data_IF_894832170196
#
_entry.id   IF_894832170196
#
_cell.length_a   1.000
_cell.length_b   1.000
_cell.length_c   1.000
_cell.angle_alpha   90.00
_cell.angle_beta   90.00
_cell.angle_gamma   90.00
#
_symmetry.space_group_name_H-M   'P 1'
#
loop_
_entity.id
_entity.type
_entity.pdbx_description
1 polymer ?
#
# COMPACT_ATOMS: atom_id res chain seq x y z
N UNK A 1 -9.93 -16.04 22.29
CA UNK A 1 -9.23 -16.27 22.99
C UNK A 1 -9.74 -17.68 23.10
N UNK A 2 -10.79 -18.16 22.62
CA UNK A 2 -10.97 -20.39 22.89
C UNK A 2 -10.16 -20.71 22.10
N UNK A 3 -9.13 -19.69 20.69
CA UNK A 3 -8.25 -20.26 19.69
C UNK A 3 -6.94 -20.54 20.13
N UNK A 4 -6.74 -19.37 21.19
CA UNK A 4 -5.18 -19.23 21.55
C UNK A 4 -4.71 -18.62 20.35
N UNK A 5 -4.54 -17.81 19.31
CA UNK A 5 -4.23 -17.41 18.59
C UNK A 5 -3.08 -16.43 19.02
N UNK A 6 -1.70 -16.70 18.41
CA UNK A 6 -0.80 -15.99 18.70
C UNK A 6 -0.57 -14.63 17.82
N UNK A 7 -0.58 -15.08 16.12
CA UNK A 7 -0.35 -13.74 15.57
C UNK A 7 -1.80 -13.32 14.80
N UNK A 8 -2.11 -12.50 13.97
CA UNK A 8 -3.02 -12.40 12.95
C UNK A 8 -2.71 -11.26 11.82
N UNK A 9 -3.52 -11.41 11.09
CA UNK A 9 -3.11 -9.75 9.77
C UNK A 9 -4.80 -9.54 10.46
N UNK A 10 -4.19 -7.91 10.08
CA UNK A 10 -5.21 -6.83 10.64
C UNK A 10 -5.28 -5.82 9.35
N UNK A 11 -6.51 -5.62 8.70
CA UNK A 11 -6.63 -5.12 7.77
C UNK A 11 -7.05 -3.39 8.64
N UNK A 12 -6.28 -2.48 8.20
CA UNK A 12 -6.06 -0.96 9.22
C UNK A 12 -7.93 -0.58 9.35
N UNK A 13 -8.88 -0.87 8.69
CA UNK A 13 -10.21 -0.40 8.87
C UNK A 13 -10.68 -1.16 10.19
N UNK A 14 -9.90 -2.65 10.22
CA UNK A 14 -10.84 -3.36 11.43
C UNK A 14 -10.09 -3.17 12.97
N UNK A 15 -8.77 -2.47 12.58
CA UNK A 15 -8.13 -1.28 14.07
C UNK A 15 -9.13 -0.05 14.68
N UNK A 16 -9.47 0.33 13.36
CA UNK A 16 -11.06 1.58 13.68
C UNK A 16 -11.96 0.80 14.67
N UNK A 17 -12.76 -0.49 13.84
CA UNK A 17 -13.75 -1.10 14.45
C UNK A 17 -12.91 -1.63 16.07
N UNK A 18 -12.28 -1.69 16.29
CA UNK A 18 -11.68 -2.39 17.41
C UNK A 18 -11.62 -1.10 18.92
N UNK A 19 -11.16 -0.19 18.12
CA UNK A 19 -10.77 0.87 18.18
C UNK A 19 -12.18 1.61 19.36
N UNK A 20 -13.22 1.73 18.36
CA UNK A 20 -14.26 2.16 18.63
C UNK A 20 -15.09 1.26 19.73
N UNK A 21 -14.91 0.42 20.01
CA UNK A 21 -15.54 -0.59 21.15
C UNK A 21 -14.85 0.48 22.81
N UNK A 22 -15.79 0.53 23.69
CA UNK A 22 -15.88 0.74 24.92
C UNK A 22 -14.59 -0.08 25.15
N UNK A 23 -13.43 0.68 26.12
CA UNK A 23 -12.49 0.25 26.52
C UNK A 23 -12.91 -0.72 27.68
N UNK A 24 -11.94 -1.88 28.17
CA UNK A 24 -12.56 -2.97 29.08
C UNK A 24 -11.41 -3.35 30.09
N UNK A 25 -11.50 -3.59 30.74
CA UNK A 25 -10.21 -4.30 31.92
C UNK A 25 -9.82 -6.21 31.00
N UNK A 26 -10.33 -6.21 30.20
CA UNK A 26 -10.43 -7.79 29.42
C UNK A 26 -9.77 -7.39 27.88
N UNK A 27 -9.15 -6.24 27.91
CA UNK A 27 -8.60 -6.00 25.85
C UNK A 27 -7.44 -6.69 26.05
N UNK A 28 -6.95 -6.99 26.94
CA UNK A 28 -5.47 -7.73 27.01
C UNK A 28 -5.11 -8.90 27.84
N UNK A 29 -6.57 -9.33 27.82
CA UNK A 29 -6.68 -10.74 28.13
C UNK A 29 -6.66 -11.58 27.16
N UNK A 30 -5.65 -12.44 26.50
CA UNK A 30 -5.66 -12.91 24.79
C UNK A 30 -4.21 -13.38 25.03
N UNK A 31 -3.84 -14.53 23.89
CA UNK A 31 -2.76 -15.14 23.44
C UNK A 31 -1.91 -14.67 22.75
N UNK A 32 -2.71 -13.58 22.11
CA UNK A 32 -1.89 -12.78 20.87
C UNK A 32 -0.84 -12.14 20.94
N UNK A 33 0.29 -12.41 20.43
CA UNK A 33 1.62 -11.49 20.94
C UNK A 33 2.08 -9.99 19.45
N UNK A 34 1.81 -10.77 18.24
CA UNK A 34 1.98 -9.86 17.16
C UNK A 34 0.87 -10.18 16.42
N UNK A 35 0.46 -8.55 15.71
CA UNK A 35 -0.31 -8.40 14.26
C UNK A 35 0.14 -7.22 12.87
N UNK A 36 0.45 -7.95 11.83
CA UNK A 36 0.47 -7.33 11.09
C UNK A 36 -0.90 -6.46 10.79
N UNK A 37 -0.30 -4.96 10.39
CA UNK A 37 -1.45 -3.65 10.29
C UNK A 37 -0.69 -3.39 8.91
N UNK A 38 -1.84 -4.08 7.77
CA UNK A 38 -1.68 -3.73 6.28
C UNK A 38 -2.96 -3.05 5.65
N UNK A 39 -2.98 -1.83 5.42
CA UNK A 39 -1.92 -0.83 5.62
C UNK A 39 -1.58 -0.58 6.97
N UNK A 40 -0.64 0.16 7.58
CA UNK A 40 -0.12 1.08 8.82
C UNK A 40 -1.04 1.86 8.84
N UNK A 41 -1.72 2.03 10.40
CA UNK A 41 -2.83 3.33 10.08
C UNK A 41 -1.97 4.10 10.79
N UNK A 42 -2.84 5.11 11.58
CA UNK A 42 -2.26 6.03 12.54
C UNK A 42 -2.36 6.09 13.98
N UNK A 43 -3.61 4.57 13.72
CA UNK A 43 -4.11 4.39 15.32
C UNK A 43 -2.95 3.32 15.34
N UNK A 44 -2.18 2.45 15.09
CA UNK A 44 -0.82 1.91 15.67
C UNK A 44 -0.35 1.73 16.90
N UNK A 45 -0.51 3.07 17.49
CA UNK A 45 -0.22 3.01 18.66
C UNK A 45 -0.86 3.25 19.77
N UNK A 46 -2.59 3.45 19.43
CA UNK A 46 -3.33 3.50 20.11
C UNK A 46 -3.77 2.22 20.53
N UNK A 47 -3.63 1.21 19.23
CA UNK A 47 -4.24 -0.05 19.43
C UNK A 47 -2.76 -0.98 20.20
N UNK A 48 -1.38 -0.68 20.20
CA UNK A 48 -0.62 -1.58 21.05
C UNK A 48 -0.49 -0.80 22.43
N UNK A 49 -1.31 0.12 22.80
CA UNK A 49 -1.20 0.71 23.98
C UNK A 49 -2.44 -0.13 24.82
N UNK A 50 -3.61 0.42 24.01
CA UNK A 50 -4.82 -0.55 24.37
C UNK A 50 -4.74 -1.79 24.39
N UNK A 51 -4.12 -2.78 23.59
CA UNK A 51 -4.09 -4.29 23.63
C UNK A 51 -2.95 -5.13 23.83
N UNK A 52 -1.45 -4.33 24.17
CA UNK A 52 -0.49 -5.04 24.20
C UNK A 52 -0.27 -6.08 23.21
N UNK A 53 -0.41 -5.96 22.15
CA UNK A 53 -0.22 -6.46 20.81
C UNK A 53 0.83 -6.22 19.95
N UNK A 54 2.07 -6.12 19.65
CA UNK A 54 2.88 -5.74 18.83
C UNK A 54 2.40 -5.73 17.45
N UNK A 55 2.74 -4.52 17.15
CA UNK A 55 2.37 -3.95 15.45
C UNK A 55 3.13 -3.90 14.70
N UNK A 56 2.98 -5.29 13.72
CA UNK A 56 3.90 -4.65 12.39
C UNK A 56 3.24 -4.47 11.34
N UNK A 57 3.98 -3.89 9.63
CA UNK A 57 3.68 -3.82 8.81
C UNK A 57 4.63 -4.38 7.64
N UNK A 58 4.27 -4.91 6.66
CA UNK A 58 4.43 -5.48 5.46
C UNK A 58 3.84 -5.36 4.62
N UNK A 59 4.94 -5.42 3.02
CA UNK A 59 4.78 -5.87 1.68
C UNK A 59 4.88 -7.33 1.61
N UNK A 60 3.04 -7.54 1.02
CA UNK A 60 4.12 -8.69 0.49
C UNK A 60 3.16 -9.40 -0.89
N UNK A 61 3.26 -10.43 -1.54
CA UNK A 61 2.80 -11.31 -2.61
C UNK A 61 2.76 -12.47 -2.44
N UNK A 62 2.13 -13.08 -3.01
CA UNK A 62 2.10 -14.50 -3.28
C UNK A 62 3.03 -14.72 -4.10
N UNK A 63 3.98 -13.95 -5.11
CA UNK A 63 4.86 -14.24 -5.77
C UNK A 63 6.59 -14.32 -4.95
N UNK A 64 6.25 -13.38 -4.38
CA UNK A 64 7.86 -13.01 -3.34
C UNK A 64 7.69 -13.07 -2.19
N UNK A 65 6.45 -13.58 -1.55
CA UNK A 65 6.72 -13.82 -0.03
C UNK A 65 6.72 -12.50 0.76
N UNK A 66 7.34 -12.28 1.63
CA UNK A 66 7.54 -10.64 2.32
C UNK A 66 8.38 -9.93 2.28
N UNK A 67 9.37 -9.28 1.05
CA UNK A 67 10.23 -8.95 0.83
C UNK A 67 10.63 -7.40 1.82
N UNK A 68 9.61 -6.65 2.99
CA UNK A 68 9.41 -5.37 3.13
C UNK A 68 8.66 -5.93 4.28
N UNK A 69 9.32 -5.32 5.78
CA UNK A 69 8.82 -6.08 7.08
C UNK A 69 9.24 -4.70 7.89
N UNK A 70 8.17 -3.82 8.96
CA UNK A 70 9.23 -3.18 9.72
C UNK A 70 9.27 -3.88 11.38
N UNK A 71 10.00 -2.97 11.86
CA UNK A 71 10.41 -3.61 13.35
C UNK A 71 8.79 -3.14 13.81
N UNK A 72 8.76 -3.62 15.18
CA UNK A 72 7.62 -3.60 15.79
C UNK A 72 7.08 -2.20 16.43
N UNK A 73 5.46 -2.18 16.62
CA UNK A 73 5.19 -0.76 16.78
C UNK A 73 5.91 0.12 15.74
N UNK A 74 6.15 0.25 14.70
CA UNK A 74 6.85 1.74 14.02
C UNK A 74 6.09 2.80 13.89
N UNK A 75 6.67 3.82 14.31
CA UNK A 75 6.57 5.09 14.26
C UNK A 75 6.28 6.09 12.81
N UNK A 76 6.70 5.49 11.49
CA UNK A 76 6.72 5.63 10.55
C UNK A 76 5.49 6.13 9.69
N UNK A 77 5.01 6.73 9.62
CA UNK A 77 3.56 6.83 8.51
C UNK A 77 3.67 6.30 7.62
N UNK A 78 2.64 5.09 7.21
CA UNK A 78 2.39 4.97 5.72
C UNK A 78 3.54 4.08 5.02
N UNK A 79 4.69 3.87 6.20
CA UNK A 79 5.38 2.74 5.44
C UNK A 79 5.01 1.11 5.81
N UNK A 80 5.66 0.54 4.36
CA UNK A 80 5.73 -0.96 4.53
C UNK A 80 6.54 -1.58 5.37
N UNK A 81 7.74 -0.37 5.97
CA UNK A 81 9.01 -1.67 6.69
C UNK A 81 10.46 -1.06 5.59
N UNK A 82 11.07 -1.77 6.52
CA UNK A 82 12.18 -2.07 5.62
C UNK A 82 12.95 -3.41 5.07
N UNK A 83 14.17 -3.48 3.91
CA UNK A 83 14.16 -4.76 3.52
C UNK A 83 14.34 -5.79 4.21
N UNK A 84 14.42 -6.85 4.06
CA UNK A 84 14.35 -7.72 4.80
C UNK A 84 16.18 -8.86 4.90
N UNK A 85 16.35 -9.72 5.63
CA UNK A 85 17.82 -9.72 5.44
C UNK A 85 17.65 -11.21 4.10
N UNK A 86 18.51 -11.12 3.37
CA UNK A 86 18.55 -12.39 2.38
C UNK A 86 17.98 -11.90 1.26
N UNK A 87 17.12 -10.98 0.99
CA UNK A 87 16.40 -9.82 -0.32
C UNK A 87 17.01 -8.94 -1.01
N UNK A 88 17.25 -9.02 -2.03
CA UNK A 88 17.77 -8.04 -2.76
C UNK A 88 16.65 -6.62 -3.46
N UNK A 89 16.45 -5.83 -3.07
CA UNK A 89 15.07 -5.03 -3.69
C UNK A 89 15.94 -3.75 -4.06
N UNK A 90 15.31 -3.28 -5.48
CA UNK A 90 15.15 -2.04 -6.03
C UNK A 90 14.10 -1.16 -6.68
N UNK A 91 14.36 0.04 -6.87
CA UNK A 91 13.75 0.91 -7.30
C UNK A 91 13.76 1.30 -8.58
N UNK A 92 13.16 0.71 -9.83
CA UNK A 92 13.53 1.25 -11.23
C UNK A 92 12.62 1.84 -12.12
N UNK A 93 13.57 2.95 -12.77
CA UNK A 93 12.48 3.21 -14.20
C UNK A 93 11.96 2.32 -14.91
N UNK A 94 11.39 2.74 -16.37
CA UNK A 94 10.92 2.00 -17.23
C UNK A 94 12.11 1.24 -17.75
N UNK A 95 12.95 1.96 -17.60
CA UNK A 95 14.32 1.17 -18.40
C UNK A 95 15.17 -0.15 -17.68
N UNK A 96 14.21 -0.13 -16.63
CA UNK A 96 15.32 -1.17 -15.14
C UNK A 96 16.66 -0.57 -14.68
N UNK A 97 16.53 0.75 -14.83
CA UNK A 97 17.87 1.36 -14.13
C UNK A 97 17.02 1.86 -12.84
N UNK A 98 17.99 2.19 -11.79
CA UNK A 98 17.58 2.55 -10.36
C UNK A 98 17.63 4.01 -10.44
N UNK A 99 16.57 4.01 -9.89
CA UNK A 99 16.29 5.53 -9.59
C UNK A 99 16.78 6.40 -8.64
N UNK A 100 16.72 7.80 -8.40
CA UNK A 100 17.36 8.22 -7.15
C UNK A 100 16.79 8.31 -5.89
N UNK A 101 17.59 8.14 -5.16
CA UNK A 101 16.67 8.40 -3.26
C UNK A 101 15.92 9.17 -3.61
N UNK A 102 14.39 9.05 -3.04
CA UNK A 102 13.64 9.46 -2.93
C UNK A 102 12.08 9.67 -3.72
N UNK A 103 12.68 9.11 -5.29
CA UNK A 103 12.03 9.24 -6.52
C UNK A 103 11.19 7.43 -6.45
N UNK A 104 10.44 7.90 -7.36
CA UNK A 104 9.31 7.01 -7.56
C UNK A 104 9.89 5.58 -8.62
N UNK A 105 9.87 4.44 -8.20
CA UNK A 105 10.07 3.12 -8.89
C UNK A 105 9.41 2.38 -8.95
N UNK A 106 9.40 0.94 -10.06
CA UNK A 106 9.35 0.07 -10.27
C UNK A 106 10.04 -0.53 -8.77
N UNK A 107 9.36 -1.39 -8.23
CA UNK A 107 10.21 -2.09 -6.80
C UNK A 107 10.58 -3.72 -7.84
N UNK A 108 11.80 -4.00 -8.35
CA UNK A 108 12.10 -5.51 -8.21
C UNK A 108 12.69 -5.61 -7.02
N UNK A 109 12.96 -7.62 -7.26
CA UNK A 109 12.84 -8.15 -6.07
C UNK A 109 13.98 -9.02 -6.78
N UNK A 110 14.63 -9.85 -5.88
CA UNK A 110 15.48 -11.34 -5.79
C UNK A 110 15.50 -11.55 -4.56
N UNK A 111 16.06 -12.43 -4.52
CA UNK A 111 16.22 -13.78 -2.89
C UNK A 111 17.44 -14.33 -3.53
N UNK A 112 17.88 -14.78 -2.36
CA UNK A 112 19.38 -15.45 -2.21
C UNK A 112 18.84 -16.78 -1.39
N UNK A 113 17.29 -17.11 -1.23
CA UNK A 113 16.99 -17.92 -0.25
C UNK A 113 16.23 -19.14 -1.44
N UNK A 114 16.30 -19.89 -1.25
CA UNK A 114 15.81 -21.27 -1.76
C UNK A 114 14.58 -21.59 -1.42
N UNK A 115 13.47 -21.78 -2.76
CA UNK A 115 11.88 -21.26 -2.36
C UNK A 115 11.50 -20.30 -1.92
N UNK A 116 12.00 -19.27 -2.18
CA UNK A 116 11.65 -17.47 -1.67
C UNK A 116 10.37 -16.69 -2.22
N UNK A 117 10.72 -17.45 -3.62
CA UNK A 117 9.81 -16.76 -4.60
C UNK A 117 9.19 -18.08 -5.45
N UNK A 118 8.01 -17.30 -6.49
CA UNK A 118 7.46 -18.48 -7.42
C UNK A 118 8.03 -18.65 -8.59
N UNK A 119 8.29 -19.98 -9.03
CA UNK A 119 8.76 -20.54 -10.03
C UNK A 119 8.19 -19.99 -11.77
N UNK A 120 7.06 -19.31 -11.69
CA UNK A 120 6.28 -18.83 -12.37
C UNK A 120 4.56 -18.99 -12.37
N UNK A 121 3.99 -17.91 -13.03
CA UNK A 121 2.60 -18.50 -12.95
C UNK A 121 2.06 -19.53 -14.19
N UNK A 122 0.97 -20.46 -13.52
CA UNK A 122 0.39 -21.19 -13.76
C UNK A 122 -0.39 -21.38 -15.23
N UNK A 123 0.08 -21.90 -16.30
CA UNK A 123 -0.26 -21.95 -17.64
C UNK A 123 -0.46 -20.72 -18.23
N UNK A 124 0.73 -19.36 -17.96
CA UNK A 124 0.71 -18.11 -18.48
C UNK A 124 2.33 -17.95 -18.45
N UNK A 125 2.90 -18.48 -19.53
CA UNK A 125 4.48 -18.14 -19.74
C UNK A 125 4.67 -16.97 -20.18
N UNK A 126 4.14 -16.21 -20.82
CA UNK A 126 4.19 -14.46 -21.08
C UNK A 126 3.80 -13.94 -20.25
N UNK A 127 2.96 -13.71 -18.98
CA UNK A 127 2.93 -12.71 -18.30
C UNK A 127 4.13 -13.62 -17.08
N UNK A 128 4.59 -14.72 -16.92
CA UNK A 128 5.96 -15.18 -16.20
C UNK A 128 7.33 -14.59 -16.57
N UNK A 129 7.52 -14.67 -18.50
CA UNK A 129 8.57 -14.04 -18.64
C UNK A 129 8.43 -12.33 -18.25
N UNK A 130 7.17 -11.85 -18.65
CA UNK A 130 7.26 -10.37 -18.12
C UNK A 130 7.45 -9.70 -16.98
N UNK A 131 7.15 -11.18 -16.09
CA UNK A 131 7.27 -10.41 -14.60
C UNK A 131 8.98 -11.06 -14.20
N UNK A 132 9.37 -11.99 -14.86
CA UNK A 132 11.19 -12.19 -14.62
C UNK A 132 11.75 -11.85 -15.96
N UNK A 133 12.43 -10.19 -15.84
CA UNK A 133 13.20 -10.19 -16.79
C UNK A 133 14.03 -9.46 -16.13
N UNK A 134 15.32 -9.33 -16.61
CA UNK A 134 16.86 -8.83 -16.16
C UNK A 134 17.20 -10.06 -15.08
N UNK A 135 17.10 -11.03 -14.91
CA UNK A 135 16.83 -11.49 -13.07
C UNK A 135 16.77 -11.54 -12.28
N UNK A 136 15.55 -10.56 -12.25
CA UNK A 136 14.25 -9.68 -11.30
C UNK A 136 13.18 -9.86 -11.67
N UNK A 137 12.61 -10.25 -10.29
CA UNK A 137 11.02 -10.52 -10.35
C UNK A 137 10.24 -8.65 -10.28
N UNK A 138 9.78 -8.27 -11.18
CA UNK A 138 9.04 -7.45 -11.28
C UNK A 138 8.12 -7.17 -10.61
N UNK A 139 7.34 -6.54 -9.61
CA UNK A 139 5.98 -6.49 -8.73
C UNK A 139 5.21 -5.53 -9.34
N UNK A 140 5.35 -5.13 -10.29
CA UNK A 140 4.49 -4.00 -10.68
C UNK A 140 3.57 -3.10 -9.95
N UNK A 141 4.36 -2.90 -8.64
CA UNK A 141 3.95 -2.29 -7.43
C UNK A 141 5.41 -0.96 -7.47
N UNK A 142 4.81 0.32 -7.28
CA UNK A 142 5.76 1.47 -7.31
C UNK A 142 6.09 1.72 -5.58
N UNK A 143 6.95 2.18 -5.74
CA UNK A 143 7.50 2.28 -4.37
C UNK A 143 8.23 3.71 -4.24
N UNK A 144 8.64 4.44 -3.34
CA UNK A 144 9.28 5.32 -2.84
C UNK A 144 10.13 4.71 -1.39
N UNK A 145 11.61 5.41 -1.55
CA UNK A 145 12.21 4.78 -0.39
C UNK A 145 13.06 6.62 -0.01
N UNK A 146 12.67 5.98 1.56
CA UNK A 146 13.76 7.33 2.54
C UNK A 146 14.96 7.29 2.72
N UNK A 147 15.81 8.21 2.77
CA UNK A 147 17.05 8.39 3.69
C UNK A 147 17.17 6.99 4.93
N UNK A 148 16.65 6.58 5.32
CA UNK A 148 16.54 5.73 6.30
C UNK A 148 16.35 4.32 5.95
N UNK A 149 15.83 4.05 4.70
CA UNK A 149 15.91 2.96 4.03
C UNK A 149 14.37 2.28 4.03
N UNK A 150 13.23 3.28 4.79
CA UNK A 150 12.07 2.88 4.78
C UNK A 150 11.36 2.63 3.36
N UNK A 151 10.57 1.83 3.36
CA UNK A 151 9.47 1.88 2.02
C UNK A 151 8.41 2.08 1.86
N UNK A 152 7.62 3.37 1.27
CA UNK A 152 6.49 3.70 1.17
C UNK A 152 5.67 3.39 -0.27
N UNK A 153 4.30 2.44 -0.02
CA UNK A 153 4.14 2.13 -1.19
C UNK A 153 2.93 3.56 -1.95
N UNK A 154 3.53 3.39 -3.32
CA UNK A 154 3.30 4.88 -4.06
C UNK A 154 1.26 4.20 -4.79
N UNK A 155 1.86 3.11 -5.91
CA UNK A 155 0.16 2.58 -6.11
C UNK A 155 0.41 1.38 -7.05
N UNK A 156 0.01 1.25 -7.92
CA UNK A 156 0.32 -0.12 -9.45
C UNK A 156 0.56 0.49 -10.69
N UNK A 157 1.53 0.09 -11.11
CA UNK A 157 2.34 0.62 -12.69
C UNK A 157 0.83 0.83 -13.19
N UNK A 158 0.12 -0.41 -13.53
CA UNK A 158 -1.19 -0.38 -14.13
C UNK A 158 -2.12 1.04 -13.80
N UNK A 159 -2.12 1.60 -12.18
CA UNK A 159 -3.29 2.51 -11.99
C UNK A 159 -2.40 3.62 -11.63
N UNK A 160 -1.59 3.96 -11.80
CA UNK A 160 -0.70 4.95 -12.09
C UNK A 160 -0.65 6.03 -13.16
N UNK A 161 -1.51 6.66 -12.90
CA UNK A 161 -1.67 7.93 -14.00
C UNK A 161 -0.45 8.85 -14.29
N UNK A 162 -0.54 8.87 -15.70
CA UNK A 162 1.25 9.89 -15.83
C UNK A 162 0.98 10.95 -16.69
N UNK A 163 0.67 12.14 -15.86
CA UNK A 163 0.32 13.85 -16.15
C UNK A 163 1.40 14.52 -16.04
N UNK A 164 2.21 15.25 -17.08
CA UNK A 164 3.05 16.53 -17.31
C UNK A 164 4.09 15.90 -17.16
N UNK A 165 4.60 14.40 -17.03
CA UNK A 165 5.87 13.59 -16.59
C UNK A 165 5.91 13.40 -15.05
N UNK A 166 4.95 13.83 -14.56
CA UNK A 166 4.89 13.33 -12.98
C UNK A 166 3.69 11.98 -12.64
N UNK A 167 4.20 10.92 -12.28
CA UNK A 167 3.61 9.69 -11.75
C UNK A 167 2.61 10.53 -10.66
N UNK A 168 0.97 10.15 -10.77
CA UNK A 168 -0.25 10.51 -10.14
C UNK A 168 -0.65 9.39 -9.32
N UNK A 169 -0.53 9.16 -8.15
CA UNK A 169 -1.07 8.13 -7.69
C UNK A 169 -2.99 7.88 -6.90
N UNK A 170 -3.38 7.39 -8.04
CA UNK A 170 -4.97 6.75 -8.18
C UNK A 170 -5.13 7.03 -6.65
N UNK A 171 -4.77 6.44 -6.00
CA UNK A 171 -5.00 6.10 -4.23
C UNK A 171 -4.89 7.33 -3.76
N UNK A 172 -4.03 8.19 -3.99
CA UNK A 172 -3.81 9.63 -3.37
C UNK A 172 -4.90 10.76 -3.41
N UNK A 173 -5.03 10.38 -4.94
CA UNK A 173 -6.44 11.10 -5.51
C UNK A 173 -7.81 10.79 -5.16
N UNK A 174 -7.45 8.98 -5.00
CA UNK A 174 -9.18 8.66 -4.09
C UNK A 174 -9.40 9.33 -2.68
N UNK A 175 -8.67 9.27 -2.21
CA UNK A 175 -8.68 8.82 -0.65
C UNK A 175 -8.56 11.02 -0.24
N UNK A 176 -8.12 11.86 -1.25
CA UNK A 176 -8.81 13.32 -0.69
C UNK A 176 -10.01 13.29 -1.25
N UNK A 177 -10.48 12.92 -2.76
CA UNK A 177 -11.53 12.93 -3.13
C UNK A 177 -12.80 12.05 -1.97
N UNK A 178 -12.92 11.13 -1.60
CA UNK A 178 -13.26 10.71 -0.14
C UNK A 178 -13.60 11.23 0.91
N UNK A 179 -12.41 12.21 1.33
CA UNK A 179 -12.71 12.88 2.33
C UNK A 179 -13.77 13.92 2.26
N UNK A 180 -13.97 14.34 0.60
CA UNK A 180 -15.38 15.09 0.82
C UNK A 180 -16.61 14.58 1.31
N UNK A 181 -17.51 15.19 2.25
CA UNK A 181 -18.66 15.03 3.08
C UNK A 181 -20.01 13.77 2.58
N UNK A 182 -19.86 14.67 1.21
CA UNK A 182 -21.22 13.60 0.41
C UNK A 182 -20.95 12.49 -0.06
N UNK A 183 -19.19 11.99 -0.20
CA UNK A 183 -18.89 11.42 -0.94
C UNK A 183 -19.13 9.74 -0.23
N UNK A 184 -18.81 8.53 -0.96
CA UNK A 184 -19.15 7.37 -0.16
C UNK A 184 -17.68 6.88 -0.87
N UNK A 185 -17.77 6.35 -1.91
CA UNK A 185 -16.47 5.90 -3.13
C UNK A 185 -15.84 6.87 -4.28
N UNK A 186 -14.80 6.59 -4.54
CA UNK A 186 -14.26 7.33 -5.23
C UNK A 186 -13.17 6.20 -6.01
N UNK A 187 -13.29 6.32 -7.46
CA UNK A 187 -12.34 5.77 -8.55
C UNK A 187 -12.07 6.59 -9.68
N UNK A 188 -10.40 6.94 -9.02
CA UNK A 188 -9.68 7.61 -9.82
C UNK A 188 -8.46 6.71 -10.94
N UNK A 189 -8.67 7.04 -12.35
CA UNK A 189 -7.88 6.25 -13.12
C UNK A 189 -7.46 6.97 -14.16
N UNK A 190 -6.54 7.14 -15.26
CA UNK A 190 -5.94 7.34 -16.57
C UNK A 190 -7.10 7.31 -17.92
N UNK A 191 -7.22 8.32 -18.62
CA UNK A 191 -7.72 8.39 -19.71
C UNK A 191 -6.84 9.00 -20.60
N UNK A 192 -6.91 8.34 -22.11
CA UNK A 192 -5.82 8.87 -22.57
C UNK A 192 -6.21 10.60 -23.42
N UNK A 193 -5.36 11.29 -23.28
CA UNK A 193 -5.53 12.66 -23.57
C UNK A 193 -5.25 12.66 -24.89
N UNK A 194 -5.09 14.23 -25.57
CA UNK A 194 -4.83 14.52 -26.81
C UNK A 194 -3.57 15.00 -26.89
N UNK A 195 -3.43 15.58 -26.04
CA UNK A 195 -1.73 15.48 -25.94
C UNK A 195 -0.83 14.45 -25.08
N UNK A 196 -0.96 13.59 -25.91
CA UNK A 196 -0.33 12.30 -25.39
C UNK A 196 0.22 11.44 -24.42
N UNK A 197 -0.49 12.51 -23.10
CA UNK A 197 -0.46 12.32 -21.63
C UNK A 197 -1.71 11.63 -21.02
N UNK A 198 -1.44 11.18 -19.98
CA UNK A 198 -2.95 10.62 -19.67
C UNK A 198 -3.73 12.00 -19.16
N UNK A 199 -4.60 12.20 -19.00
CA UNK A 199 -5.83 12.66 -18.20
C UNK A 199 -6.47 11.81 -16.80
N UNK A 200 -6.51 12.84 -15.91
CA UNK A 200 -7.21 12.27 -14.62
C UNK A 200 -9.02 12.06 -14.62
N UNK A 201 -9.13 11.14 -14.66
CA UNK A 201 -10.53 11.13 -14.53
C UNK A 201 -10.87 9.91 -13.13
N UNK A 202 -12.21 10.75 -12.84
CA UNK A 202 -12.04 10.54 -11.27
C UNK A 202 -14.32 10.09 -11.15
N UNK A 203 -14.11 8.61 -11.46
CA UNK A 203 -15.82 8.24 -10.76
C UNK A 203 -15.71 8.48 -9.41
N UNK A 204 -16.98 9.26 -9.14
CA UNK A 204 -18.05 9.48 -8.13
C UNK A 204 -18.76 8.60 -7.61
N UNK A 205 -19.11 8.08 -6.41
CA UNK A 205 -20.39 7.17 -5.63
C UNK A 205 -20.73 8.31 -4.88
N UNK A 206 -22.00 8.88 -4.66
CA UNK A 206 -22.66 9.98 -3.60
C UNK A 206 -23.10 8.60 -2.26
N UNK A 207 -22.98 9.44 -0.57
CA UNK A 207 -23.82 8.97 0.43
C UNK A 207 -25.41 8.98 -0.14
N UNK A 208 -26.07 7.65 0.44
CA UNK A 208 -27.55 7.14 0.08
C UNK A 208 -28.18 8.44 -0.07
N UNK A 209 -28.96 8.74 -0.73
CA UNK A 209 -29.80 10.36 -0.73
C UNK A 209 -28.81 11.84 -0.38
N UNK A 210 -27.80 11.41 -1.01
CA UNK A 210 -26.88 12.43 -1.10
C UNK A 210 -27.04 12.73 -2.83
N UNK A 211 -26.31 14.00 -3.23
CA UNK A 211 -26.16 14.40 -4.82
C UNK A 211 -24.81 15.10 -4.31
N UNK A 212 -24.08 15.04 -5.38
CA UNK A 212 -22.75 15.43 -5.37
C UNK A 212 -22.79 16.96 -6.87
N UNK A 213 -22.32 17.96 -5.95
CA UNK A 213 -22.14 18.98 -6.89
C UNK A 213 -20.57 19.50 -7.26
N UNK A 214 -20.26 19.21 -8.57
CA UNK A 214 -19.43 19.03 -9.15
C UNK A 214 -18.60 20.57 -8.98
N UNK A 215 -18.77 21.10 -8.94
CA UNK A 215 -18.11 22.92 -8.64
C UNK A 215 -17.70 22.99 -7.30
N UNK A 216 -18.44 22.61 -6.33
CA UNK A 216 -17.98 22.44 -4.63
C UNK A 216 -16.90 21.39 -4.49
N UNK A 217 -17.17 19.89 -5.05
CA UNK A 217 -16.20 19.16 -4.99
C UNK A 217 -14.68 19.49 -5.39
N UNK A 218 -15.04 20.70 -6.64
CA UNK A 218 -13.42 20.76 -7.18
C UNK A 218 -13.00 21.62 -6.52
N UNK A 219 -13.53 22.52 -5.85
CA UNK A 219 -12.92 23.45 -5.02
C UNK A 219 -12.27 23.27 -4.29
N UNK A 220 -13.17 22.27 -3.27
CA UNK A 220 -12.78 21.23 -2.18
C UNK A 220 -10.69 20.64 -2.22
N UNK A 221 -11.50 20.38 -3.73
CA UNK A 221 -9.79 19.57 -3.82
C UNK A 221 -9.10 20.36 -4.49
N UNK A 222 -9.37 21.79 -4.71
CA UNK A 222 -8.19 22.90 -5.31
C UNK A 222 -6.91 23.62 -4.08
N UNK A 223 -8.30 23.16 -2.59
CA UNK A 223 -7.50 23.78 -2.05
C UNK A 223 -6.21 22.56 -0.82
N UNK A 224 -6.27 21.51 -1.39
CA UNK A 224 -5.58 20.09 -1.05
C UNK A 224 -4.54 19.71 -1.84
#
# INVERSE_FOLDING_TARGET
>A
RESRTSAFFLLGVMTTFLLKREPSEHDKDHSVRLAFMVPLTETCTEFYERFGIDVYTIFNMTEISSPIVSEPNPTKRGTCGKKRDGVDVRLVDENDCEVALGEIGEMIVRTDRPWGMNSGYYKNSVATAEAWRNGWFHTGDCFRQDEEGYFYFVDRMKDAMRRRGENISSFEVEAEVVAYPDVREAAAYAVPSDLGEDDVMISVAPLAGKDIDHASLINFLGDR
#
